data_IF_057948931777
#
_entry.id   IF_057948931777
#
_cell.length_a   1.000
_cell.length_b   1.000
_cell.length_c   1.000
_cell.angle_alpha   90.00
_cell.angle_beta   90.00
_cell.angle_gamma   90.00
#
_symmetry.space_group_name_H-M   'P 1'
#
loop_
_entity.id
_entity.type
_entity.pdbx_description
1 polymer ?
#
# COMPACT_ATOMS: atom_id res chain seq x y z
N UNK A 1 -39.38 17.03 32.13
CA UNK A 1 -40.24 16.75 30.97
C UNK A 1 -39.70 16.68 29.96
N UNK A 2 -38.80 16.00 29.68
CA UNK A 2 -39.09 15.15 28.24
C UNK A 2 -38.10 15.48 26.97
N UNK A 3 -37.62 15.24 26.90
CA UNK A 3 -37.25 14.17 25.40
C UNK A 3 -37.15 14.98 24.04
N UNK A 4 -35.86 14.76 23.57
CA UNK A 4 -35.98 13.34 22.67
C UNK A 4 -34.38 13.31 21.91
N UNK A 5 -33.82 12.03 22.48
CA UNK A 5 -32.50 11.75 21.64
C UNK A 5 -32.25 11.28 20.30
N UNK A 6 -31.44 11.37 19.46
CA UNK A 6 -31.33 10.68 18.28
C UNK A 6 -30.23 9.91 18.05
N UNK A 7 -29.90 8.61 18.43
CA UNK A 7 -29.19 7.70 18.82
C UNK A 7 -28.89 7.29 16.91
N UNK A 8 -26.76 7.88 16.69
CA UNK A 8 -26.63 7.75 15.72
C UNK A 8 -25.55 6.09 16.01
N UNK A 9 -26.35 4.99 16.28
CA UNK A 9 -25.46 3.76 16.74
C UNK A 9 -24.99 3.05 15.71
N UNK A 10 -23.63 2.98 15.21
CA UNK A 10 -23.60 2.12 14.14
C UNK A 10 -23.17 0.41 14.79
N UNK A 11 -24.03 -0.11 14.79
CA UNK A 11 -23.91 -1.39 15.45
C UNK A 11 -22.64 -2.16 14.57
N UNK A 12 -21.53 -2.43 15.00
CA UNK A 12 -20.87 -3.90 13.99
C UNK A 12 -20.92 -4.77 15.11
N UNK A 13 -21.78 -5.63 14.54
CA UNK A 13 -21.93 -6.81 15.07
C UNK A 13 -20.55 -8.04 15.73
N UNK A 14 -20.78 -8.17 17.16
CA UNK A 14 -19.84 -9.02 17.33
C UNK A 14 -19.62 -10.15 16.72
N UNK A 15 -18.31 -10.31 16.34
CA UNK A 15 -17.39 -11.69 15.78
C UNK A 15 -16.22 -12.25 16.39
N UNK A 16 -16.30 -12.66 17.29
CA UNK A 16 -14.95 -13.48 17.67
C UNK A 16 -13.69 -13.30 16.80
N UNK A 17 -12.48 -12.96 16.56
CA UNK A 17 -11.77 -12.88 15.68
C UNK A 17 -10.97 -14.29 16.22
N UNK A 18 -11.29 -15.09 15.38
CA UNK A 18 -10.44 -16.50 15.45
C UNK A 18 -9.17 -16.06 14.74
N UNK A 19 -8.08 -16.84 15.77
CA UNK A 19 -6.59 -16.32 15.11
C UNK A 19 -6.71 -17.74 13.78
N UNK A 20 -6.73 -16.80 12.90
CA UNK A 20 -6.85 -17.42 11.55
C UNK A 20 -5.20 -17.77 11.08
N UNK A 21 -4.98 -18.56 11.20
CA UNK A 21 -4.20 -18.94 9.95
C UNK A 21 -3.78 -18.45 8.33
N UNK A 22 -2.98 -17.35 7.95
CA UNK A 22 -3.83 -16.69 6.58
C UNK A 22 -3.33 -17.98 5.04
N UNK A 23 -4.80 -18.02 4.64
CA UNK A 23 -4.32 -18.86 3.26
C UNK A 23 -3.30 -18.53 1.97
N UNK A 24 -2.67 -19.27 1.55
CA UNK A 24 -1.49 -19.13 0.59
C UNK A 24 -2.33 -17.81 -0.50
N UNK A 25 -1.39 -17.46 -0.86
CA UNK A 25 -1.36 -16.12 -1.67
C UNK A 25 -2.19 -16.99 -3.25
N UNK A 26 -3.09 -17.03 -3.46
CA UNK A 26 -4.23 -17.30 -4.61
C UNK A 26 -3.75 -16.33 -5.57
N UNK A 27 -3.56 -14.98 -5.87
CA UNK A 27 -3.79 -14.11 -6.45
C UNK A 27 -2.58 -14.58 -7.64
N UNK A 28 -3.46 -15.12 -8.90
CA UNK A 28 -2.44 -15.31 -9.81
C UNK A 28 -1.93 -13.69 -10.24
N UNK A 29 -0.69 -13.67 -10.64
CA UNK A 29 0.20 -12.60 -10.90
C UNK A 29 0.39 -12.67 -12.51
N UNK A 30 0.05 -11.88 -13.14
CA UNK A 30 0.01 -12.04 -14.89
C UNK A 30 1.68 -11.66 -15.61
N UNK A 31 2.33 -11.00 -14.19
CA UNK A 31 3.96 -10.85 -13.88
C UNK A 31 4.41 -12.07 -14.06
N UNK A 32 4.31 -13.12 -13.49
CA UNK A 32 4.54 -14.47 -13.92
C UNK A 32 4.54 -15.25 -14.69
N UNK A 33 2.95 -14.76 -15.56
CA UNK A 33 3.42 -15.29 -17.10
C UNK A 33 4.19 -14.97 -18.40
N UNK A 34 4.37 -13.11 -18.08
CA UNK A 34 5.16 -12.45 -18.98
C UNK A 34 7.02 -12.70 -18.89
N UNK A 35 6.63 -12.86 -17.46
CA UNK A 35 8.44 -13.23 -17.08
C UNK A 35 8.13 -14.53 -15.80
N UNK A 36 8.54 -15.50 -16.14
CA UNK A 36 8.86 -17.00 -15.32
C UNK A 36 9.28 -16.98 -14.35
N UNK A 37 10.67 -16.52 -14.85
CA UNK A 37 11.56 -16.14 -13.99
C UNK A 37 11.77 -15.34 -12.84
N UNK A 38 10.89 -14.42 -12.39
CA UNK A 38 10.05 -13.97 -11.51
C UNK A 38 9.81 -14.51 -10.68
N UNK A 39 9.17 -15.75 -10.51
CA UNK A 39 8.19 -16.64 -9.53
C UNK A 39 9.48 -16.80 -8.59
N UNK A 40 10.78 -16.71 -8.69
CA UNK A 40 12.09 -16.84 -7.70
C UNK A 40 11.82 -15.72 -6.80
N UNK A 41 11.06 -14.59 -7.22
CA UNK A 41 11.47 -13.34 -5.97
C UNK A 41 10.50 -13.89 -5.09
N UNK A 42 10.12 -13.50 -3.88
CA UNK A 42 9.22 -14.29 -2.73
C UNK A 42 8.46 -13.28 -3.09
N UNK A 43 7.42 -12.96 -2.09
CA UNK A 43 6.45 -12.34 -1.22
C UNK A 43 5.43 -12.96 -0.53
N UNK A 44 5.21 -11.45 -0.07
CA UNK A 44 4.12 -11.75 1.03
C UNK A 44 2.76 -11.74 0.92
N UNK A 45 1.15 -12.75 1.12
CA UNK A 45 0.20 -12.23 0.22
C UNK A 45 -0.61 -10.98 1.12
N UNK A 46 -0.26 -10.17 0.45
CA UNK A 46 -0.66 -8.78 1.76
C UNK A 46 -2.18 -8.08 0.29
N UNK A 47 -2.18 -8.39 -0.66
CA UNK A 47 -3.18 -8.21 -1.47
C UNK A 47 -4.29 -8.85 -2.63
N UNK A 48 -5.16 -8.35 -2.40
CA UNK A 48 -6.40 -9.35 -3.97
C UNK A 48 -6.22 -8.70 -4.86
N UNK A 49 -5.92 -9.60 -6.03
CA UNK A 49 -6.02 -8.96 -7.38
C UNK A 49 -6.31 -9.80 -7.90
N UNK A 50 -6.63 -9.38 -9.76
CA UNK A 50 -6.48 -7.98 -10.30
C UNK A 50 -7.85 -7.08 -9.04
N UNK A 51 -7.29 -5.88 -8.94
CA UNK A 51 -8.00 -4.63 -8.27
C UNK A 51 -9.13 -4.54 -9.60
N UNK A 52 -10.15 -4.06 -9.06
CA UNK A 52 -11.60 -3.69 -9.78
C UNK A 52 -11.55 -2.35 -10.94
N UNK A 53 -11.72 -2.42 -11.73
CA UNK A 53 -12.30 -1.27 -12.81
C UNK A 53 -13.63 -0.87 -12.58
N UNK A 54 -13.88 0.46 -12.62
CA UNK A 54 -15.15 0.80 -12.04
C UNK A 54 -15.20 2.19 -13.07
N UNK A 55 -16.55 2.43 -14.10
CA UNK A 55 -16.64 3.81 -14.66
C UNK A 55 -17.37 4.23 -13.52
N UNK A 56 -16.61 5.54 -13.53
CA UNK A 56 -17.15 6.88 -12.97
C UNK A 56 -17.99 7.49 -14.09
N UNK A 57 -19.38 7.91 -13.64
CA UNK A 57 -20.42 8.63 -14.71
C UNK A 57 -20.57 10.11 -13.43
N UNK A 58 -21.06 11.50 -13.69
CA UNK A 58 -21.37 12.53 -13.75
C UNK A 58 -20.72 13.31 -13.45
N UNK A 59 -19.44 13.54 -13.32
CA UNK A 59 -18.07 14.20 -13.52
C UNK A 59 -18.26 15.50 -14.96
N UNK A 60 -18.90 16.81 -14.99
CA UNK A 60 -19.30 17.44 -15.72
C UNK A 60 -17.58 17.83 -16.61
N UNK A 61 -17.78 17.74 -18.08
CA UNK A 61 -16.72 17.54 -18.54
C UNK A 61 -16.01 16.73 -18.85
N UNK A 62 -16.52 15.40 -18.44
CA UNK A 62 -15.84 14.00 -18.91
C UNK A 62 -16.65 13.41 -19.08
N UNK A 63 -16.85 12.42 -20.34
CA UNK A 63 -17.46 11.37 -20.67
C UNK A 63 -17.20 10.55 -20.29
N UNK A 64 -15.49 9.90 -20.50
CA UNK A 64 -15.57 8.89 -20.45
C UNK A 64 -14.53 8.56 -19.06
N UNK A 65 -14.34 7.88 -17.82
CA UNK A 65 -13.83 8.04 -16.62
C UNK A 65 -13.94 6.91 -16.08
N UNK A 66 -12.77 5.96 -16.09
CA UNK A 66 -12.34 5.30 -15.16
C UNK A 66 -11.68 5.48 -14.41
N UNK A 67 -11.80 3.88 -13.12
CA UNK A 67 -10.84 3.93 -12.37
C UNK A 67 -10.61 2.41 -11.65
N UNK A 68 -9.02 2.40 -11.58
CA UNK A 68 -8.76 0.79 -11.24
C UNK A 68 -8.81 1.45 -9.82
N UNK A 69 -9.36 0.48 -8.89
CA UNK A 69 -9.80 0.50 -7.44
C UNK A 69 -8.87 -0.11 -6.25
N UNK A 70 -7.52 0.25 -6.78
CA UNK A 70 -6.53 -0.30 -5.94
C UNK A 70 -6.74 -0.16 -4.37
N UNK A 71 -7.51 0.93 -3.93
CA UNK A 71 -8.32 1.24 -2.60
C UNK A 71 -9.17 0.25 -2.20
N UNK A 72 -9.47 -1.32 -3.22
CA UNK A 72 -9.85 -2.12 -2.18
C UNK A 72 -9.09 -3.37 -2.83
N UNK A 73 -7.65 -3.11 -3.02
CA UNK A 73 -6.74 -4.26 -3.22
C UNK A 73 -5.99 -4.96 -1.45
N UNK A 74 -6.64 -4.96 -0.65
CA UNK A 74 -6.41 -5.36 0.58
C UNK A 74 -7.89 -4.90 1.38
N UNK A 75 -7.80 -6.58 2.35
CA UNK A 75 -9.07 -6.35 3.56
C UNK A 75 -8.94 -5.21 4.32
N UNK A 76 -7.34 -4.68 4.75
CA UNK A 76 -7.22 -4.04 5.74
C UNK A 76 -5.85 -2.76 4.85
N UNK A 77 -6.38 -1.60 4.50
CA UNK A 77 -5.75 -0.32 4.04
C UNK A 77 -5.28 -0.90 2.53
N UNK A 78 -6.54 -0.89 1.44
CA UNK A 78 -5.77 -0.73 0.27
C UNK A 78 -5.18 0.15 -0.19
N UNK A 79 -4.55 0.18 -1.48
CA UNK A 79 -3.99 1.55 -2.21
C UNK A 79 -2.73 0.99 -2.79
N UNK A 80 -2.24 2.21 -3.50
CA UNK A 80 -0.83 1.62 -4.46
C UNK A 80 0.28 0.99 -3.76
N UNK A 81 0.35 1.12 -2.71
CA UNK A 81 1.60 0.98 -1.62
C UNK A 81 1.40 -0.81 -1.37
N UNK A 82 -0.05 -1.38 -1.45
CA UNK A 82 -0.02 -2.89 -0.99
C UNK A 82 0.76 -3.55 -2.40
N UNK A 83 0.48 -3.24 -3.49
CA UNK A 83 1.52 -3.39 -4.70
C UNK A 83 2.87 -3.57 -4.84
N UNK A 84 3.68 -2.30 -3.78
CA UNK A 84 5.28 -2.70 -3.34
C UNK A 84 5.32 -3.42 -2.56
N UNK A 85 4.69 -3.02 -1.19
CA UNK A 85 5.01 -3.85 0.09
C UNK A 85 4.50 -5.70 -0.33
N UNK A 86 3.59 -5.90 -1.10
CA UNK A 86 3.52 -7.62 -1.22
C UNK A 86 4.99 -7.93 -1.56
N UNK A 87 6.20 -7.45 -2.29
CA UNK A 87 7.62 -7.87 -2.46
C UNK A 87 8.38 -7.37 -1.26
N UNK A 88 8.48 -6.37 -1.09
CA UNK A 88 9.19 -6.07 -0.16
C UNK A 88 9.15 -6.24 1.79
N UNK A 89 8.02 -6.81 2.19
CA UNK A 89 7.57 -7.75 3.20
C UNK A 89 7.27 -9.01 2.99
N UNK A 90 8.34 -9.47 2.09
CA UNK A 90 8.62 -10.95 1.52
C UNK A 90 9.52 -11.33 2.84
N UNK A 91 9.03 -12.54 3.14
CA UNK A 91 9.57 -13.39 4.63
C UNK A 91 9.90 -12.49 6.11
N UNK A 92 9.07 -11.20 5.66
CA UNK A 92 8.84 -11.15 7.22
C UNK A 92 7.55 -11.42 7.83
N UNK A 93 8.06 -12.08 9.30
CA UNK A 93 7.05 -12.42 10.35
C UNK A 93 7.46 -12.19 11.71
N UNK A 94 6.88 -12.97 12.39
CA UNK A 94 6.74 -12.39 14.28
C UNK A 94 8.05 -12.35 14.85
N UNK A 95 7.85 -11.12 15.53
CA UNK A 95 9.34 -10.55 16.08
C UNK A 95 10.28 -10.03 15.43
N UNK A 96 10.32 -9.73 13.69
CA UNK A 96 10.89 -9.00 13.09
C UNK A 96 10.77 -7.57 13.34
N UNK A 97 11.25 -6.53 13.00
CA UNK A 97 10.90 -5.01 12.83
C UNK A 97 11.64 -4.74 11.40
N UNK A 98 9.86 -3.66 10.93
CA UNK A 98 10.03 -3.13 9.82
C UNK A 98 10.54 -2.11 9.84
N UNK A 99 11.81 -1.78 9.33
CA UNK A 99 12.20 -0.26 9.13
C UNK A 99 11.70 0.62 8.29
N UNK A 100 10.94 1.56 8.42
CA UNK A 100 10.74 2.57 7.04
C UNK A 100 11.37 4.06 7.55
N UNK A 101 10.50 5.04 6.71
CA UNK A 101 10.61 6.09 6.89
C UNK A 101 9.62 7.19 6.23
N UNK A 102 9.42 8.26 6.73
CA UNK A 102 8.28 9.02 6.06
C UNK A 102 8.21 10.29 6.65
N UNK A 103 7.12 11.60 6.14
CA UNK A 103 7.06 12.55 6.47
C UNK A 103 5.75 12.06 7.59
N UNK A 104 5.48 12.94 8.73
CA UNK A 104 4.62 12.99 9.97
C UNK A 104 3.24 12.36 9.67
N UNK A 105 2.64 12.79 8.26
CA UNK A 105 1.55 12.16 7.56
C UNK A 105 1.28 11.35 6.56
N UNK A 106 2.44 10.63 6.67
CA UNK A 106 2.94 9.86 5.33
C UNK A 106 1.67 8.55 5.29
N UNK A 107 1.33 8.34 4.04
CA UNK A 107 0.39 7.32 3.96
C UNK A 107 0.86 6.55 3.32
N UNK A 108 2.89 6.06 3.24
CA UNK A 108 3.44 4.79 3.78
C UNK A 108 3.92 4.77 4.44
N UNK A 109 4.22 5.41 5.70
CA UNK A 109 4.42 4.88 6.90
C UNK A 109 3.01 4.10 7.67
N UNK A 110 1.85 4.62 7.50
CA UNK A 110 0.69 3.77 7.77
C UNK A 110 0.49 2.86 6.73
N UNK A 111 0.54 2.47 5.48
CA UNK A 111 0.51 1.26 4.97
C UNK A 111 1.40 0.38 5.38
N UNK A 112 2.82 0.64 5.58
CA UNK A 112 4.19 0.05 5.90
C UNK A 112 3.42 -0.81 7.28
N UNK A 113 2.95 0.25 8.51
CA UNK A 113 3.10 0.09 9.50
C UNK A 113 1.45 -0.98 9.32
N UNK A 114 0.49 -1.09 8.26
CA UNK A 114 -0.59 -1.71 8.63
C UNK A 114 -0.38 -3.25 7.99
N UNK A 115 0.02 -3.32 7.20
CA UNK A 115 0.83 -4.63 6.11
C UNK A 115 1.63 -5.60 7.36
N UNK A 116 2.91 -4.80 7.65
CA UNK A 116 3.77 -5.33 8.32
C UNK A 116 3.20 -5.89 10.42
N UNK A 117 2.01 -5.18 10.50
CA UNK A 117 1.19 -5.86 11.40
C UNK A 117 0.26 -7.07 11.63
N UNK A 118 -0.29 -7.09 10.25
CA UNK A 118 -0.48 -8.53 10.00
C UNK A 118 -0.31 -9.59 9.49
N UNK A 119 1.69 -9.20 9.19
CA UNK A 119 2.98 -10.32 9.66
C UNK A 119 3.18 -10.54 10.71
N UNK A 120 2.81 -10.15 11.75
CA UNK A 120 2.92 -10.07 13.07
C UNK A 120 4.62 -9.47 13.42
N UNK A 121 4.73 -8.23 12.51
CA UNK A 121 6.52 -7.70 13.27
C UNK A 121 6.07 -6.12 13.29
N UNK A 122 6.62 -5.82 14.08
CA UNK A 122 7.10 -4.86 14.64
C UNK A 122 6.88 -3.34 13.56
N UNK A 123 6.90 -2.06 13.79
CA UNK A 123 7.07 -1.10 13.13
C UNK A 123 8.04 0.30 13.60
N UNK A 124 9.17 0.31 13.07
CA UNK A 124 9.66 1.32 13.65
C UNK A 124 9.65 2.15 12.43
N UNK A 125 9.32 3.87 12.35
CA UNK A 125 9.87 4.89 11.20
C UNK A 125 10.20 6.57 11.84
N UNK A 126 11.33 6.57 10.81
CA UNK A 126 12.11 7.79 11.14
C UNK A 126 11.23 9.09 10.23
N UNK A 127 10.76 9.63 11.08
CA UNK A 127 9.71 10.83 10.48
C UNK A 127 9.94 12.37 10.71
N UNK A 128 9.96 13.29 9.93
CA UNK A 128 10.18 14.64 9.72
C UNK A 128 8.46 15.88 9.60
N UNK A 129 8.99 16.54 10.58
CA UNK A 129 7.87 17.58 9.87
C UNK A 129 7.52 18.13 8.03
N UNK A 130 6.15 18.07 7.62
CA UNK A 130 5.93 18.18 6.53
C UNK A 130 4.71 19.29 6.48
N UNK A 131 4.57 19.80 5.69
CA UNK A 131 2.90 20.36 5.73
C UNK A 131 2.31 19.59 5.80
N UNK A 132 0.96 20.11 6.66
CA UNK A 132 -0.02 19.00 7.23
C UNK A 132 -1.31 19.44 6.77
N UNK A 133 -1.83 18.83 6.20
CA UNK A 133 -3.20 18.97 5.96
C UNK A 133 -4.68 18.43 6.92
N UNK A 134 -5.75 18.22 6.84
CA UNK A 134 -6.46 17.90 7.58
C UNK A 134 -6.70 16.12 7.36
N UNK A 135 -6.35 15.37 6.25
CA UNK A 135 -5.79 14.04 5.65
C UNK A 135 -4.76 13.93 6.45
N UNK A 136 -3.26 14.90 6.03
CA UNK A 136 -2.38 14.15 6.35
C UNK A 136 -1.98 14.32 8.48
N UNK A 137 -3.12 15.09 9.10
CA UNK A 137 -3.25 14.60 10.66
C UNK A 137 -4.05 13.38 11.05
N UNK A 138 -4.96 13.07 10.17
CA UNK A 138 -5.99 11.68 10.06
C UNK A 138 -5.16 10.84 10.13
N UNK A 139 -3.80 10.25 9.02
CA UNK A 139 -2.97 9.42 8.37
C UNK A 139 -2.07 9.67 10.09
N UNK A 140 -1.41 10.83 10.21
CA UNK A 140 -0.52 10.60 11.65
C UNK A 140 -1.46 9.66 12.57
N UNK A 141 -2.63 10.25 13.18
CA UNK A 141 -3.56 9.30 14.14
C UNK A 141 -3.74 7.87 13.92
N UNK A 142 -4.09 7.42 12.63
CA UNK A 142 -3.94 6.51 12.53
C UNK A 142 -2.46 5.80 12.91
N UNK A 143 -1.87 6.17 12.40
CA UNK A 143 0.00 5.69 12.13
C UNK A 143 0.39 5.42 13.92
N UNK A 144 -0.19 6.28 14.60
CA UNK A 144 -0.22 6.43 16.09
C UNK A 144 -1.10 5.16 16.58
N UNK A 145 -2.23 4.69 16.03
CA UNK A 145 -2.95 3.67 16.43
C UNK A 145 -2.48 2.27 16.07
N UNK A 146 -1.70 2.09 14.95
CA UNK A 146 -1.28 1.22 14.70
C UNK A 146 0.54 0.92 15.96
N UNK A 147 0.56 1.67 16.36
CA UNK A 147 1.92 1.39 17.35
C UNK A 147 3.32 1.52 17.26
N UNK A 148 3.39 2.56 16.04
CA UNK A 148 4.14 2.94 15.25
C UNK A 148 5.26 3.12 16.11
N UNK A 149 6.77 3.04 16.36
CA UNK A 149 7.86 3.21 16.86
C UNK A 149 8.42 4.66 16.46
N UNK A 150 7.91 5.68 16.81
CA UNK A 150 8.67 6.67 15.71
C UNK A 150 9.91 7.39 16.29
N UNK A 151 10.76 7.41 15.17
CA UNK A 151 12.01 8.19 15.21
C UNK A 151 12.04 9.44 14.86
N UNK A 152 12.46 10.51 15.53
CA UNK A 152 12.72 12.24 15.11
C UNK A 152 13.71 12.20 14.18
N UNK A 153 13.13 13.20 12.71
CA UNK A 153 14.57 13.96 12.42
C UNK A 153 14.02 15.24 12.13
N UNK A 154 14.95 15.86 11.55
CA UNK A 154 14.87 17.49 11.52
C UNK A 154 13.90 17.69 10.24
N UNK A 155 14.88 16.59 8.73
CA UNK A 155 14.45 16.90 7.57
C UNK A 155 14.21 15.32 6.57
N UNK A 156 14.17 15.31 5.41
CA UNK A 156 14.48 13.77 4.86
C UNK A 156 15.54 13.87 4.68
N UNK A 157 16.45 14.58 4.30
CA UNK A 157 18.12 13.88 4.44
C UNK A 157 18.27 13.87 5.86
N UNK A 158 18.32 14.07 6.75
CA UNK A 158 18.68 13.18 8.38
C UNK A 158 18.00 12.23 8.33
N UNK A 159 16.64 12.28 8.07
CA UNK A 159 15.99 10.75 8.15
C UNK A 159 16.36 9.65 6.85
N UNK A 160 16.95 9.94 5.77
CA UNK A 160 17.93 9.22 5.31
C UNK A 160 18.86 8.13 5.57
N UNK A 161 20.00 9.43 6.12
CA UNK A 161 21.06 9.25 6.55
C UNK A 161 20.88 8.58 7.95
N UNK A 162 19.65 8.48 8.71
CA UNK A 162 19.49 7.82 10.04
C UNK A 162 18.79 6.27 9.83
N UNK A 163 18.71 5.98 8.66
CA UNK A 163 17.67 4.56 8.44
C UNK A 163 19.03 3.79 7.59
N UNK A 164 20.19 4.82 7.33
CA UNK A 164 21.02 3.70 6.70
C UNK A 164 22.12 3.04 7.81
N UNK A 165 21.93 4.10 9.28
CA UNK A 165 22.75 3.37 10.48
C UNK A 165 21.89 2.50 11.28
N UNK A 166 20.33 2.73 10.86
CA UNK A 166 19.26 1.67 11.80
C UNK A 166 19.30 0.80 10.77
N UNK A 167 19.25 0.56 9.93
CA UNK A 167 18.88 -0.87 9.09
C UNK A 167 19.94 -1.75 9.12
N UNK A 168 21.27 -1.51 9.52
CA UNK A 168 21.94 -2.39 9.93
C UNK A 168 21.96 -3.07 11.51
N UNK A 169 21.09 -3.10 11.83
CA UNK A 169 20.70 -3.67 13.45
C UNK A 169 20.36 -4.96 12.85
N UNK A 170 20.90 -6.32 13.62
CA UNK A 170 20.05 -7.34 13.27
C UNK A 170 18.51 -7.27 13.66
N UNK A 171 17.90 -8.28 12.52
CA UNK A 171 16.29 -8.22 12.40
C UNK A 171 15.81 -6.91 11.66
N UNK A 172 15.84 -6.17 11.31
CA UNK A 172 15.60 -5.14 10.79
C UNK A 172 15.46 -5.38 9.57
N UNK A 173 14.15 -5.16 8.68
CA UNK A 173 13.58 -5.53 7.64
C UNK A 173 13.44 -3.62 7.19
N UNK A 174 14.53 -3.55 5.79
CA UNK A 174 14.15 -1.90 5.61
C UNK A 174 13.29 -1.79 4.54
N UNK A 175 12.41 -1.38 4.43
CA UNK A 175 11.18 -0.64 3.36
C UNK A 175 11.57 0.48 3.38
N UNK A 176 12.25 0.85 2.06
CA UNK A 176 12.61 2.41 1.30
C UNK A 176 11.53 3.48 1.20
N UNK A 177 12.15 4.30 1.33
CA UNK A 177 10.50 5.67 1.07
C UNK A 177 9.80 5.47 -0.06
N UNK A 178 8.58 5.43 0.20
CA UNK A 178 7.63 5.46 -0.84
C UNK A 178 7.36 4.02 -0.86
N UNK A 179 8.32 3.10 -0.81
CA UNK A 179 8.73 1.78 -1.38
C UNK A 179 9.02 1.65 -2.82
N UNK A 180 9.45 2.58 -3.01
CA UNK A 180 10.17 2.69 -4.21
C UNK A 180 11.31 2.24 -4.77
N UNK A 181 11.85 1.34 -5.10
CA UNK A 181 12.98 0.64 -5.46
C UNK A 181 12.76 -0.74 -6.81
N UNK A 182 13.45 -1.51 -7.22
CA UNK A 182 13.93 -1.99 -8.36
C UNK A 182 12.86 -3.54 -7.64
N UNK A 183 12.66 -3.66 -6.57
CA UNK A 183 11.69 -4.82 -6.29
C UNK A 183 10.97 -4.40 -6.04
N UNK A 184 10.07 -3.26 -5.16
CA UNK A 184 8.89 -2.67 -4.94
C UNK A 184 8.40 -1.86 -6.20
N UNK A 185 8.86 -1.68 -7.65
CA UNK A 185 8.22 -1.84 -8.38
C UNK A 185 7.86 -2.61 -9.33
N UNK A 186 7.72 -4.12 -9.28
CA UNK A 186 7.34 -5.30 -9.58
C UNK A 186 5.92 -5.19 -9.54
N UNK A 187 5.48 -5.17 -8.61
CA UNK A 187 4.11 -5.00 -8.14
C UNK A 187 3.28 -3.94 -8.86
N UNK A 188 4.02 -2.69 -9.14
CA UNK A 188 3.10 -1.59 -10.31
C UNK A 188 3.40 -2.34 -11.63
N UNK A 189 4.50 -3.23 -12.10
CA UNK A 189 4.58 -3.61 -13.32
C UNK A 189 3.45 -4.79 -13.33
N UNK A 190 3.52 -5.33 -12.40
CA UNK A 190 2.45 -6.11 -12.55
C UNK A 190 0.40 -5.40 -12.70
N UNK A 191 0.45 -4.42 -11.82
CA UNK A 191 -0.61 -3.70 -12.45
C UNK A 191 -0.84 -3.22 -14.00
N UNK A 192 0.40 -2.70 -14.72
CA UNK A 192 0.25 -2.67 -15.68
C UNK A 192 -0.24 -3.74 -16.92
N UNK A 193 0.61 -5.06 -16.49
CA UNK A 193 -0.07 -6.29 -17.03
C UNK A 193 -1.65 -6.26 -16.67
N UNK A 194 -1.89 -6.57 -15.58
CA UNK A 194 -3.31 -6.77 -15.22
C UNK A 194 -4.28 -6.02 -15.51
N UNK A 195 -3.98 -4.59 -15.96
CA UNK A 195 -4.89 -3.53 -16.41
C UNK A 195 -5.00 -4.21 -18.20
N UNK A 196 -4.11 -4.33 -18.60
CA UNK A 196 -3.84 -5.52 -19.89
C UNK A 196 -4.40 -6.62 -20.58
N UNK A 197 -4.90 -7.47 -18.99
CA UNK A 197 -5.59 -8.25 -19.57
C UNK A 197 -7.19 -8.03 -19.09
N UNK A 198 -7.60 -6.79 -18.09
CA UNK A 198 -8.76 -6.40 -18.23
C UNK A 198 -8.86 -5.98 -19.11
N UNK A 199 -8.58 -5.20 -20.01
CA UNK A 199 -8.94 -4.68 -21.32
C UNK A 199 -9.19 -5.83 -22.54
N UNK A 200 -8.31 -6.71 -22.37
CA UNK A 200 -8.53 -7.75 -23.09
C UNK A 200 -9.43 -8.73 -22.94
N UNK A 201 -9.66 -8.70 -21.57
CA UNK A 201 -11.07 -9.77 -21.48
C UNK A 201 -12.70 -8.54 -21.29
N UNK A 202 -12.64 -7.38 -22.07
CA UNK A 202 -13.82 -6.51 -22.40
C UNK A 202 -14.29 -5.96 -21.02
N UNK A 203 -13.47 -5.99 -19.77
CA UNK A 203 -13.69 -5.24 -18.78
C UNK A 203 -13.91 -3.47 -18.57
N UNK A 204 -12.97 -3.45 -19.81
CA UNK A 204 -13.10 -1.62 -19.53
C UNK A 204 -12.66 -1.42 -20.72
N UNK A 205 -13.22 -0.10 -21.73
CA UNK A 205 -12.11 0.22 -23.12
C UNK A 205 -10.85 0.44 -22.97
N UNK A 206 -10.11 -0.06 -23.96
CA UNK A 206 -8.99 1.01 -23.96
C UNK A 206 -8.32 2.13 -23.74
N UNK A 207 -7.71 2.57 -22.80
CA UNK A 207 -7.97 3.77 -22.03
C UNK A 207 -6.82 4.40 -22.95
N UNK A 208 -7.34 5.65 -23.65
CA UNK A 208 -6.21 6.87 -24.43
C UNK A 208 -5.32 7.73 -23.88
N UNK A 209 -5.71 7.15 -22.26
CA UNK A 209 -5.06 8.49 -21.40
C UNK A 209 -5.05 7.74 -19.46
N UNK A 210 -3.93 7.41 -19.06
CA UNK A 210 -3.73 6.76 -17.83
C UNK A 210 -3.52 7.81 -16.97
N UNK A 211 -4.14 8.27 -16.07
CA UNK A 211 -3.46 9.83 -15.12
C UNK A 211 -3.36 8.76 -13.60
N UNK A 212 -2.23 8.99 -13.09
CA UNK A 212 -1.57 8.30 -11.98
C UNK A 212 -1.12 9.93 -11.31
N UNK A 213 -1.14 9.43 -9.77
CA UNK A 213 -0.67 10.37 -9.03
C UNK A 213 0.82 10.16 -8.75
N UNK A 214 1.45 10.95 -8.89
CA UNK A 214 3.34 10.99 -8.89
C UNK A 214 3.62 11.64 -7.91
N UNK A 215 4.52 11.06 -6.97
CA UNK A 215 5.32 11.04 -5.57
C UNK A 215 6.53 10.94 -5.75
N UNK A 216 6.83 9.46 -4.58
CA UNK A 216 8.29 9.18 -4.89
C UNK A 216 8.47 8.57 -6.51
N UNK A 217 7.24 7.99 -7.28
CA UNK A 217 7.72 7.96 -8.77
C UNK A 217 7.72 6.33 -9.15
N UNK A 218 7.59 5.40 -7.92
CA UNK A 218 7.42 3.83 -8.18
C UNK A 218 6.46 3.55 -8.42
N UNK A 219 4.93 4.37 -8.35
CA UNK A 219 3.78 3.45 -9.07
C UNK A 219 3.90 4.12 -10.70
N UNK A 220 4.39 5.03 -11.07
CA UNK A 220 4.67 5.52 -12.66
C UNK A 220 5.54 4.86 -13.19
N UNK A 221 6.70 4.60 -12.75
CA UNK A 221 8.00 3.51 -13.09
C UNK A 221 7.54 2.62 -13.34
N UNK A 222 6.38 1.43 -12.47
CA UNK A 222 6.29 0.05 -12.94
C UNK A 222 4.98 0.60 -13.37
N UNK A 223 4.30 1.44 -13.74
CA UNK A 223 3.15 0.97 -14.95
C UNK A 223 3.89 1.28 -15.91
N UNK A 224 4.88 2.52 -16.12
CA UNK A 224 4.90 2.67 -17.54
C UNK A 224 6.14 1.41 -17.96
N UNK A 225 7.02 0.76 -17.21
CA UNK A 225 7.55 -0.90 -17.70
C UNK A 225 5.98 -1.99 -18.01
N UNK A 226 5.16 -1.87 -17.08
CA UNK A 226 4.12 -2.74 -17.59
C UNK A 226 3.52 -2.92 -18.96
N UNK A 227 3.11 -1.30 -19.31
CA UNK A 227 2.63 -1.23 -20.54
C UNK A 227 3.50 -0.74 -21.56
N UNK A 228 4.68 -0.91 -21.48
CA UNK A 228 5.56 -0.77 -22.77
C UNK A 228 5.98 -2.16 -23.22
#
# INVERSE_FOLDING_TARGET
MTTTEADGRWEVGGGTLHQGSFPPPTSHLPLYDRFPALRAIPRAPLGDFPSPVEAVRGIAGVDTLWVKRDDLNAPELGGNKVRSLEFLLAGVGPGDTVLTLGGHGSTHVLATATHARRLGADTVAVRWPHEMHATAHRVLAETGARGVRARGAWTAVDAVLRVQWLRRAPGVRYVPLGGSSPLGVLGHVNAGLELAEQVRAGLLPEPERLVVPLGIGGTAAGLALGLA
#
